data_IF_476895157232
#
_entry.id   IF_476895157232
#
_cell.length_a   1.000
_cell.length_b   1.000
_cell.length_c   1.000
_cell.angle_alpha   90.00
_cell.angle_beta   90.00
_cell.angle_gamma   90.00
#
_symmetry.space_group_name_H-M   'P 1'
#
loop_
_entity.id
_entity.type
_entity.pdbx_description
1 polymer ?
#
# COMPACT_ATOMS: atom_id res chain seq x y z
N UNK A 1 -27.55 -3.36 5.89
CA UNK A 1 -26.14 -3.32 6.00
C UNK A 1 -25.73 -3.37 7.77
N UNK A 2 -24.86 -4.36 8.02
CA UNK A 2 -24.07 -4.09 9.64
C UNK A 2 -22.91 -3.77 9.70
N UNK A 3 -22.96 -2.74 10.57
CA UNK A 3 -20.86 -2.13 10.82
C UNK A 3 -19.85 -3.58 10.65
N UNK A 4 -18.77 -3.11 10.51
CA UNK A 4 -17.74 -3.83 11.14
C UNK A 4 -17.38 -3.88 12.42
N UNK A 5 -18.10 -2.66 13.55
CA UNK A 5 -17.41 -2.39 14.99
C UNK A 5 -18.71 -3.20 15.01
N UNK A 6 -20.16 -4.19 14.81
CA UNK A 6 -20.66 -5.03 15.49
C UNK A 6 -20.41 -6.60 14.59
N UNK A 7 -20.10 -6.66 13.66
CA UNK A 7 -19.43 -7.55 13.42
C UNK A 7 -18.28 -8.41 13.33
N UNK A 8 -17.07 -7.99 13.10
CA UNK A 8 -15.84 -8.46 14.01
C UNK A 8 -15.19 -6.90 14.71
N UNK A 9 -15.41 -6.81 16.09
CA UNK A 9 -14.93 -5.95 16.34
C UNK A 9 -13.15 -5.64 16.80
N UNK A 10 -12.44 -6.59 16.54
CA UNK A 10 -11.15 -6.76 16.28
C UNK A 10 -10.60 -6.01 14.84
N UNK A 11 -11.10 -6.42 13.64
CA UNK A 11 -10.57 -5.88 12.95
C UNK A 11 -11.25 -4.20 12.47
N UNK A 12 -12.24 -3.91 13.05
CA UNK A 12 -12.76 -2.56 13.23
C UNK A 12 -11.57 -1.90 14.57
N UNK A 13 -10.79 -2.79 15.42
CA UNK A 13 -10.16 -1.66 16.19
C UNK A 13 -8.82 -1.53 15.47
N UNK A 14 -7.96 -2.62 14.64
CA UNK A 14 -7.17 -2.19 13.09
C UNK A 14 -6.99 -1.78 12.49
N UNK A 15 -8.62 -1.45 11.97
CA UNK A 15 -8.93 -0.07 11.07
C UNK A 15 -8.77 0.81 11.58
N UNK A 16 -8.80 1.29 12.83
CA UNK A 16 -9.01 2.91 13.15
C UNK A 16 -7.39 2.72 13.71
N UNK A 17 -6.47 1.58 14.00
CA UNK A 17 -5.37 1.88 14.32
C UNK A 17 -4.18 2.18 13.18
N UNK A 18 -4.72 2.10 11.97
CA UNK A 18 -4.33 2.30 10.62
C UNK A 18 -3.36 0.94 10.44
N UNK A 19 -3.51 -0.12 10.69
CA UNK A 19 -2.59 -1.36 10.07
C UNK A 19 -3.36 -1.61 8.58
N UNK A 20 -4.18 -1.10 8.13
CA UNK A 20 -4.78 -1.39 6.79
C UNK A 20 -4.23 0.16 5.89
N UNK A 21 -3.14 0.62 6.05
CA UNK A 21 -3.11 1.57 5.16
C UNK A 21 -1.48 1.92 5.71
N UNK A 22 -0.54 2.32 4.32
CA UNK A 22 0.34 2.73 4.17
C UNK A 22 0.79 4.09 4.28
N UNK A 23 1.86 4.71 5.10
CA UNK A 23 2.64 6.36 4.44
C UNK A 23 3.20 6.49 3.70
N UNK A 24 3.24 7.32 2.65
CA UNK A 24 4.40 7.65 1.86
C UNK A 24 5.12 8.55 2.56
N UNK A 25 4.98 9.01 3.80
CA UNK A 25 5.95 10.27 4.63
C UNK A 25 5.93 9.95 5.97
N UNK A 26 6.58 10.83 6.27
CA UNK A 26 6.50 10.57 7.99
C UNK A 26 5.16 11.02 8.36
N UNK A 27 4.19 12.36 7.54
CA UNK A 27 3.00 12.68 7.87
C UNK A 27 1.77 11.67 8.13
N UNK A 28 0.78 12.46 9.19
CA UNK A 28 -0.35 11.16 8.98
C UNK A 28 -0.95 11.54 7.75
N UNK A 29 -1.58 12.82 6.87
CA UNK A 29 -1.89 13.18 5.89
C UNK A 29 -1.16 12.24 4.71
N UNK A 30 -0.42 11.46 4.93
CA UNK A 30 0.14 11.21 3.96
C UNK A 30 -0.50 9.17 4.08
N UNK A 31 -1.03 8.95 4.78
CA UNK A 31 -1.46 7.37 4.59
C UNK A 31 -2.58 7.23 3.50
N UNK A 32 -2.39 6.59 2.84
CA UNK A 32 -2.99 5.93 2.00
C UNK A 32 -3.77 4.03 2.23
N UNK A 33 -4.43 3.90 1.41
CA UNK A 33 -5.10 2.27 1.66
C UNK A 33 -4.23 1.51 0.86
N UNK A 34 -3.65 0.15 1.58
CA UNK A 34 -2.94 -0.62 1.01
C UNK A 34 -2.87 -0.80 -0.49
N UNK A 35 -4.27 -1.14 -1.27
CA UNK A 35 -4.17 -1.26 -2.58
C UNK A 35 -4.17 -0.22 -3.50
N UNK A 36 -4.25 1.01 -2.51
CA UNK A 36 -3.82 2.25 -3.72
C UNK A 36 -2.57 2.48 -3.73
N UNK A 37 -1.38 1.60 -2.55
CA UNK A 37 -0.05 1.84 -2.61
C UNK A 37 0.47 1.13 -3.63
N UNK A 38 0.29 -0.19 -3.29
CA UNK A 38 0.07 -0.89 -4.24
C UNK A 38 0.20 -0.43 -5.97
N UNK A 39 -1.47 -0.15 -6.19
CA UNK A 39 -1.37 0.09 -7.73
C UNK A 39 -0.57 1.46 -7.91
N UNK A 40 0.10 2.14 -7.21
CA UNK A 40 0.92 3.56 -7.36
C UNK A 40 2.35 2.90 -7.42
N UNK A 41 2.86 1.66 -7.09
CA UNK A 41 4.11 0.95 -6.88
C UNK A 41 3.88 0.26 -8.34
N UNK A 42 2.87 -0.55 -8.93
CA UNK A 42 2.88 -1.11 -9.82
C UNK A 42 3.04 -0.21 -11.34
N UNK A 43 2.09 0.70 -10.89
CA UNK A 43 2.55 2.22 -12.04
C UNK A 43 3.51 2.78 -12.51
N UNK A 44 4.82 2.51 -11.15
CA UNK A 44 5.88 2.99 -11.29
C UNK A 44 6.94 1.89 -11.67
N UNK A 45 6.49 0.71 -11.64
CA UNK A 45 7.57 -0.29 -12.08
C UNK A 45 7.10 -0.54 -13.31
N UNK A 46 5.87 -1.07 -13.84
CA UNK A 46 5.76 -0.28 -15.65
C UNK A 46 6.04 0.69 -15.96
N UNK A 47 6.30 1.71 -15.82
CA UNK A 47 6.41 2.64 -16.43
C UNK A 47 8.27 2.50 -16.81
N UNK A 48 9.31 1.64 -15.18
CA UNK A 48 10.72 1.47 -15.74
C UNK A 48 10.90 0.01 -16.40
N UNK A 49 10.14 -0.06 -17.64
CA UNK A 49 10.18 -1.92 -18.06
C UNK A 49 9.19 -2.82 -17.44
N UNK A 50 9.10 -2.70 -16.57
CA UNK A 50 8.30 -3.84 -15.51
C UNK A 50 9.30 -4.67 -14.97
N UNK A 51 8.61 -5.36 -13.89
CA UNK A 51 9.98 -6.27 -13.18
C UNK A 51 10.66 -6.75 -13.84
N UNK A 52 10.65 -7.27 -15.34
CA UNK A 52 11.49 -7.83 -16.19
C UNK A 52 12.88 -6.59 -16.61
N UNK A 53 12.20 -5.37 -16.74
CA UNK A 53 13.36 -4.18 -17.08
C UNK A 53 13.84 -3.62 -16.41
N UNK A 54 13.68 -3.98 -15.02
CA UNK A 54 14.20 -3.84 -13.48
C UNK A 54 14.92 -4.46 -13.11
N UNK A 55 14.72 -6.39 -13.12
CA UNK A 55 15.60 -7.55 -13.42
C UNK A 55 16.63 -7.06 -13.65
N UNK A 56 16.82 -6.78 -15.12
CA UNK A 56 17.67 -6.52 -15.90
C UNK A 56 18.61 -5.35 -16.20
N UNK A 57 18.05 -4.48 -15.53
CA UNK A 57 18.75 -3.26 -14.86
C UNK A 57 19.89 -3.60 -13.77
N UNK A 58 21.11 -3.56 -13.73
CA UNK A 58 21.88 -3.65 -12.63
C UNK A 58 21.62 -2.62 -11.84
N UNK A 59 21.99 -1.46 -12.11
CA UNK A 59 21.43 -0.49 -11.20
C UNK A 59 20.21 -0.32 -10.20
N UNK A 60 19.69 -0.90 -10.89
CA UNK A 60 18.11 -1.59 -9.66
C UNK A 60 17.75 -2.60 -9.06
N UNK A 61 19.23 -3.56 -8.78
CA UNK A 61 19.54 -3.98 -7.92
C UNK A 61 21.00 -3.46 -6.56
N UNK A 62 21.30 -2.50 -6.91
CA UNK A 62 22.20 -2.26 -6.26
C UNK A 62 21.43 -0.60 -5.16
#
# INVERSE_FOLDING_TARGET
MSSLSVTVPAVYQEFLSGSFVAYKTTRPFSAMALDQAHEQCNAVVKGAGGAVGLTDNPSALT
#
